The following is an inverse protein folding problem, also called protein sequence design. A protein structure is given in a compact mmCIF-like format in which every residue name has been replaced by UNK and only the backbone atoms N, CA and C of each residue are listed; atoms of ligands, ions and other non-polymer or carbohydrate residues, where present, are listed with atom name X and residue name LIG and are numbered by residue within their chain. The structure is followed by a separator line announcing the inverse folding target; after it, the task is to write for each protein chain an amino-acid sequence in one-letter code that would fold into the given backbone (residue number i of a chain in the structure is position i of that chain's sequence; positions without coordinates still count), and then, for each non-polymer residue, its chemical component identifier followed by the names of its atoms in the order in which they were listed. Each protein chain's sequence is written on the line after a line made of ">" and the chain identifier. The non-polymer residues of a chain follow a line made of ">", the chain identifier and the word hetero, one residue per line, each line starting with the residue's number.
data_IF_886542100714
#
_entry.id   IF_886542100714
#
_cell.length_a   1.000
_cell.length_b   1.000
_cell.length_c   1.000
_cell.angle_alpha   90.00
_cell.angle_beta   90.00
_cell.angle_gamma   90.00
#
_symmetry.space_group_name_H-M   'P 1'
#
loop_
_entity.id
_entity.type
_entity.pdbx_description
1 polymer ?
#
# COMPACT_ATOMS: atom_id res chain seq x y z
N UNK A 1 31.55 -7.23 30.14
CA UNK A 1 30.76 -5.83 30.04
C UNK A 1 30.26 -5.63 27.85
N UNK A 2 29.45 -6.35 27.79
CA UNK A 2 28.73 -6.77 26.36
C UNK A 2 28.11 -5.29 26.04
N UNK A 3 29.04 -4.83 25.29
CA UNK A 3 29.26 -3.03 24.79
C UNK A 3 27.67 -3.53 23.99
N UNK A 4 26.41 -2.84 24.12
CA UNK A 4 25.46 -3.18 23.22
C UNK A 4 26.20 -2.53 21.57
N UNK A 5 25.92 -3.54 20.64
CA UNK A 5 26.24 -3.11 19.68
C UNK A 5 25.30 -2.02 18.71
N UNK A 6 25.30 -0.72 19.26
CA UNK A 6 24.93 0.18 18.18
C UNK A 6 24.55 -0.25 16.85
N UNK A 7 22.85 -0.77 16.79
CA UNK A 7 22.98 -0.45 14.84
C UNK A 7 23.23 0.56 14.05
N UNK A 8 24.19 0.58 13.56
CA UNK A 8 24.94 1.49 12.30
C UNK A 8 23.62 1.76 11.16
N UNK A 9 22.89 2.65 11.19
CA UNK A 9 22.17 2.89 10.35
C UNK A 9 22.10 3.83 9.53
N UNK A 10 22.80 3.60 8.09
CA UNK A 10 22.66 4.77 6.98
C UNK A 10 21.45 5.37 6.88
N UNK A 11 21.15 6.63 7.66
CA UNK A 11 20.09 7.47 7.21
C UNK A 11 19.61 7.47 5.89
N UNK A 12 20.61 7.68 5.26
CA UNK A 12 20.71 8.05 3.59
C UNK A 12 20.04 7.18 2.99
N UNK A 13 20.43 5.77 3.47
CA UNK A 13 19.89 4.46 2.60
C UNK A 13 18.15 4.32 3.21
N UNK A 14 18.18 4.81 4.40
CA UNK A 14 16.82 4.77 4.87
C UNK A 14 15.54 5.62 4.30
N UNK A 15 16.05 6.72 4.48
CA UNK A 15 15.24 7.61 3.70
C UNK A 15 14.90 7.69 1.94
N UNK A 16 16.35 6.93 1.54
CA UNK A 16 16.12 6.32 0.27
C UNK A 16 15.27 4.80 0.01
N UNK A 17 15.18 4.00 1.02
CA UNK A 17 14.11 3.15 1.09
C UNK A 17 12.37 3.59 1.53
N UNK A 18 12.53 4.33 1.96
CA UNK A 18 11.15 5.46 2.17
C UNK A 18 10.47 5.57 1.05
N UNK A 19 11.30 6.52 -0.20
CA UNK A 19 11.20 6.87 -0.91
C UNK A 19 10.35 6.17 -1.82
N UNK A 20 11.55 5.09 -2.00
CA UNK A 20 10.79 3.73 -2.65
C UNK A 20 9.47 2.94 -2.37
N UNK A 21 9.02 3.02 -1.36
CA UNK A 21 7.51 2.76 -0.43
C UNK A 21 6.50 3.52 -1.00
N UNK A 22 7.12 5.18 -1.31
CA UNK A 22 6.47 5.56 -1.32
C UNK A 22 5.73 5.61 -2.87
N UNK A 23 6.74 5.57 -3.62
CA UNK A 23 6.59 5.23 -5.24
C UNK A 23 5.58 4.32 -5.21
N UNK A 24 6.02 2.97 -4.56
CA UNK A 24 4.91 2.04 -4.61
C UNK A 24 3.85 2.40 -4.27
N UNK A 25 3.80 3.08 -3.63
CA UNK A 25 1.93 3.26 -2.86
C UNK A 25 1.36 4.04 -3.96
N UNK A 26 2.09 5.35 -4.71
CA UNK A 26 1.84 5.82 -5.29
C UNK A 26 1.14 5.14 -6.57
N UNK A 27 2.04 3.98 -7.08
CA UNK A 27 1.45 3.69 -8.05
C UNK A 27 0.44 2.38 -8.27
N UNK A 28 0.27 2.06 -6.45
CA UNK A 28 -0.51 0.87 -6.71
C UNK A 28 -2.09 1.43 -6.17
N UNK A 29 -1.75 2.95 -6.19
CA UNK A 29 -3.37 3.87 -5.92
C UNK A 29 -3.43 4.38 -7.54
N UNK A 30 -2.63 4.26 -8.25
CA UNK A 30 -2.58 4.40 -9.51
C UNK A 30 -3.45 3.63 -10.36
N UNK A 31 -2.83 2.55 -10.27
CA UNK A 31 -3.82 1.17 -10.78
C UNK A 31 -4.89 1.09 -10.08
N UNK A 32 -5.21 0.91 -8.51
CA UNK A 32 -6.54 0.86 -8.61
C UNK A 32 -7.26 1.73 -8.95
N UNK A 33 -7.43 3.67 -8.94
CA UNK A 33 -7.92 4.34 -9.77
C UNK A 33 -7.79 3.70 -11.14
N UNK A 34 -7.26 3.44 -11.71
CA UNK A 34 -7.54 3.06 -13.42
C UNK A 34 -8.68 1.99 -13.00
N UNK A 35 -8.26 0.75 -12.39
CA UNK A 35 -9.09 -0.25 -12.24
C UNK A 35 -10.93 0.05 -12.06
N UNK A 36 -10.78 1.09 -11.20
CA UNK A 36 -11.95 1.68 -10.50
C UNK A 36 -12.87 2.52 -12.03
N UNK A 37 -12.09 3.34 -12.47
CA UNK A 37 -12.39 3.71 -13.23
C UNK A 37 -13.05 3.23 -14.86
N UNK A 38 -12.33 1.88 -15.28
CA UNK A 38 -12.46 1.25 -16.11
C UNK A 38 -14.10 0.30 -15.65
N UNK A 39 -13.72 -0.26 -14.50
CA UNK A 39 -15.20 -0.99 -13.88
C UNK A 39 -15.94 0.26 -13.85
N UNK A 40 -16.56 1.03 -13.54
CA UNK A 40 -17.43 2.61 -13.83
C UNK A 40 -17.75 2.39 -15.11
N UNK A 41 -16.70 2.93 -16.00
CA UNK A 41 -17.13 3.23 -17.67
C UNK A 41 -17.71 1.75 -18.44
N UNK A 42 -17.19 0.97 -18.27
CA UNK A 42 -17.75 -0.20 -18.88
C UNK A 42 -19.11 -0.39 -18.68
N UNK A 43 -19.14 -0.19 -16.81
CA UNK A 43 -20.81 -0.95 -16.49
C UNK A 43 -20.37 -2.68 -16.58
N UNK A 44 -21.84 -3.29 -16.16
CA UNK A 44 -21.61 -4.45 -15.90
C UNK A 44 -22.52 -5.39 -16.92
N UNK A 45 -21.87 -6.12 -18.23
CA UNK A 45 -22.31 -6.94 -19.34
C UNK A 45 -23.35 -7.87 -19.34
N UNK A 46 -23.24 -8.64 -17.95
CA UNK A 46 -23.74 -9.82 -17.52
C UNK A 46 -25.33 -9.80 -17.25
N UNK A 47 -26.21 -8.75 -17.54
CA UNK A 47 -27.49 -8.65 -17.44
C UNK A 47 -28.31 -9.05 -15.96
N UNK A 48 -29.59 -9.32 -15.95
CA UNK A 48 -30.40 -9.46 -14.93
C UNK A 48 -30.88 -11.02 -15.32
N UNK A 49 -30.75 -11.74 -15.92
CA UNK A 49 -30.70 -13.42 -16.13
C UNK A 49 -30.63 -13.95 -14.88
N UNK A 50 -30.46 -15.46 -14.95
CA UNK A 50 -30.16 -16.33 -13.98
C UNK A 50 -28.55 -16.44 -13.72
N UNK A 51 -28.34 -16.51 -14.78
CA UNK A 51 -27.04 -16.60 -15.12
C UNK A 51 -25.77 -15.94 -14.73
N UNK A 52 -26.41 -14.46 -14.82
CA UNK A 52 -25.86 -12.75 -15.02
C UNK A 52 -26.04 -12.81 -13.17
N UNK A 53 -27.28 -12.98 -12.59
CA UNK A 53 -27.46 -13.29 -11.09
C UNK A 53 -26.42 -14.26 -10.14
N UNK A 54 -26.56 -15.30 -10.79
CA UNK A 54 -25.17 -16.71 -10.01
C UNK A 54 -23.90 -16.37 -10.55
N UNK A 55 -23.54 -15.37 -11.43
CA UNK A 55 -21.85 -14.80 -11.37
C UNK A 55 -21.67 -13.63 -10.77
N UNK A 56 -22.58 -12.88 -10.69
CA UNK A 56 -22.23 -11.83 -9.44
C UNK A 56 -22.59 -11.68 -8.17
N UNK A 57 -23.39 -12.83 -7.90
CA UNK A 57 -24.38 -12.82 -6.68
C UNK A 57 -23.47 -13.74 -5.61
N UNK A 58 -23.82 -13.68 -4.28
CA UNK A 58 -23.25 -14.44 -3.24
C UNK A 58 -21.95 -14.10 -3.16
N UNK A 59 -21.10 -14.76 -2.10
CA UNK A 59 -19.86 -14.48 -1.41
C UNK A 59 -18.56 -14.77 -2.00
N UNK A 60 -18.93 -15.54 -3.24
CA UNK A 60 -17.69 -15.72 -4.33
C UNK A 60 -17.99 -15.55 -5.75
N UNK A 61 -18.99 -14.99 -5.96
CA UNK A 61 -19.69 -13.79 -6.94
C UNK A 61 -18.72 -12.67 -7.38
N UNK A 62 -18.48 -12.40 -8.48
CA UNK A 62 -17.80 -11.12 -9.20
C UNK A 62 -17.70 -9.76 -8.39
N UNK A 63 -19.05 -8.99 -8.31
CA UNK A 63 -19.05 -7.98 -7.47
C UNK A 63 -18.04 -8.22 -5.89
N UNK A 64 -18.38 -9.38 -5.28
CA UNK A 64 -17.47 -9.36 -3.98
C UNK A 64 -15.99 -9.35 -3.81
N UNK A 65 -15.91 -9.79 -5.22
CA UNK A 65 -14.11 -10.72 -5.62
C UNK A 65 -13.99 -9.00 -5.87
N UNK A 66 -14.33 -8.09 -6.74
CA UNK A 66 -13.96 -7.23 -7.36
C UNK A 66 -13.99 -6.25 -6.09
N UNK A 67 -14.77 -5.67 -5.19
CA UNK A 67 -14.58 -4.97 -4.06
C UNK A 67 -13.81 -5.26 -3.16
N UNK A 68 -13.71 -7.07 -2.82
CA UNK A 68 -11.92 -7.18 -2.08
C UNK A 68 -10.77 -6.84 -2.81
N UNK A 69 -10.87 -6.85 -4.14
CA UNK A 69 -9.37 -6.92 -4.91
C UNK A 69 -9.04 -5.03 -4.79
N UNK A 70 -10.18 -4.46 -4.89
CA UNK A 70 -10.09 -2.80 -4.57
C UNK A 70 -9.67 -2.59 -3.55
N UNK A 71 -10.61 -3.25 -2.38
CA UNK A 71 -9.84 -2.91 -1.15
C UNK A 71 -8.68 -3.81 -0.80
N UNK A 72 -8.46 -4.25 -0.88
CA UNK A 72 -7.08 -4.76 -0.92
C UNK A 72 -5.86 -4.03 -1.34
N UNK A 73 -5.97 -3.43 -2.59
CA UNK A 73 -5.24 -2.71 -3.39
C UNK A 73 -5.24 -1.46 -2.41
N UNK A 74 -6.10 -1.02 -1.98
CA UNK A 74 -6.39 0.48 -1.48
C UNK A 74 -5.58 -0.09 0.33
N UNK A 75 -5.21 -1.08 0.84
CA UNK A 75 -4.77 -1.56 2.09
C UNK A 75 -3.18 -1.48 1.92
N UNK A 76 -3.08 -2.25 0.87
CA UNK A 76 -1.66 -2.09 0.32
C UNK A 76 -0.90 -0.88 0.40
N UNK A 77 -1.75 0.21 -0.76
CA UNK A 77 -1.17 1.66 -0.88
C UNK A 77 -1.46 1.98 0.35
N UNK A 78 -1.84 2.01 1.65
CA UNK A 78 -1.92 2.69 2.44
C UNK A 78 -0.80 2.20 3.65
N UNK A 79 -0.45 0.48 3.04
CA UNK A 79 0.13 -0.54 4.65
C UNK A 79 1.88 0.37 3.64
N UNK A 80 2.24 0.68 2.63
CA UNK A 80 3.53 1.12 1.59
C UNK A 80 3.23 2.61 2.22
N UNK A 81 2.54 3.62 2.37
CA UNK A 81 3.06 5.01 2.80
C UNK A 81 3.20 4.86 3.85
N UNK A 82 3.24 4.03 5.08
CA UNK A 82 3.17 4.20 6.29
C UNK A 82 4.29 3.71 6.88
N UNK A 83 5.05 2.36 5.99
CA UNK A 83 6.52 1.85 5.52
C UNK A 83 7.44 2.99 5.76
N UNK A 84 6.95 4.08 4.54
CA UNK A 84 7.50 5.04 3.95
C UNK A 84 7.78 5.92 5.11
N UNK A 85 6.65 6.40 5.90
CA UNK A 85 6.84 7.63 7.01
C UNK A 85 7.35 6.65 8.27
N UNK A 86 7.02 5.40 8.50
CA UNK A 86 7.93 4.87 9.26
C UNK A 86 9.73 4.44 9.66
N UNK A 87 9.87 4.82 7.95
CA UNK A 87 11.17 4.80 8.05
C UNK A 87 12.01 5.92 7.53
N UNK A 88 11.01 7.06 7.33
CA UNK A 88 11.47 8.62 7.28
C UNK A 88 11.80 9.19 8.81
N UNK A 89 10.85 8.40 10.03
CA UNK A 89 10.51 9.12 10.86
C UNK A 89 11.88 8.28 12.15
N UNK A 90 12.23 6.91 11.63
CA UNK A 90 13.36 6.39 11.75
C UNK A 90 14.88 6.73 11.57
N UNK A 91 14.61 7.20 10.58
CA UNK A 91 15.75 8.48 9.87
C UNK A 91 16.17 9.55 10.80
N UNK A 92 15.01 10.20 10.72
CA UNK A 92 14.71 11.81 11.47
C UNK A 92 15.79 11.33 12.83
N UNK A 93 14.33 10.23 13.93
CA UNK A 93 15.23 10.17 15.01
C UNK A 93 17.00 9.71 15.49
N UNK A 94 17.14 8.81 14.48
CA UNK A 94 18.40 8.30 14.20
C UNK A 94 19.74 9.71 13.97
N UNK A 95 19.13 10.69 13.33
CA UNK A 95 20.47 11.48 13.05
C UNK A 95 20.22 12.88 14.24
N UNK A 96 18.66 12.51 15.08
CA UNK A 96 19.00 13.52 16.22
C UNK A 96 19.41 12.72 17.40
N UNK A 97 19.76 11.33 17.48
CA UNK A 97 20.33 10.81 18.61
C UNK A 97 21.41 11.14 18.23
N UNK A 98 22.28 10.84 16.96
CA UNK A 98 23.67 11.28 16.49
C UNK A 98 24.59 12.80 16.54
N UNK A 99 23.59 13.21 16.50
CA UNK A 99 24.05 15.47 16.50
C UNK A 99 23.75 15.25 18.29
N UNK A 100 23.33 14.65 19.10
CA UNK A 100 23.03 15.18 20.42
C UNK A 100 23.65 14.53 20.93
N UNK A 101 25.30 14.33 20.47
CA UNK A 101 26.40 13.59 21.08
C UNK A 101 26.70 15.12 22.32
N UNK A 102 27.46 14.37 23.58
CA UNK A 102 27.60 15.43 24.65
C UNK A 102 28.59 15.66 24.51
#
# INVERSE_FOLDING_TARGET
>A
MTGQRRVEVDTTRLRSAAAKMEDVGKKTTEIMGTLRNNLQSHGFPWGHDDYGDKFTGGDKGYTKSSDNLLTGGDNMADSAAKFSKGMYGAANKMDDMDGRKP
#
